data_IF_697514533652
#
_entry.id   IF_697514533652
#
_cell.length_a   1.000
_cell.length_b   1.000
_cell.length_c   1.000
_cell.angle_alpha   90.00
_cell.angle_beta   90.00
_cell.angle_gamma   90.00
#
_symmetry.space_group_name_H-M   'P 1'
#
loop_
_entity.id
_entity.type
_entity.pdbx_description
1 polymer ?
#
# COMPACT_ATOMS: atom_id res chain seq x y z
N UNK A 1 -0.72 -11.45 -6.74
CA UNK A 1 0.73 -11.20 -5.29
C UNK A 1 0.19 -12.04 -4.53
N UNK A 2 -0.74 -12.24 -3.41
CA UNK A 2 -1.05 -12.92 -2.17
C UNK A 2 -0.47 -14.44 -2.15
N UNK A 3 0.05 -14.80 -3.61
CA UNK A 3 -0.42 -17.02 -3.87
C UNK A 3 1.19 -16.75 -4.63
N UNK A 4 2.31 -15.50 -4.14
CA UNK A 4 3.71 -15.79 -4.95
C UNK A 4 4.06 -16.05 -3.24
N UNK A 5 4.12 -15.98 -1.88
CA UNK A 5 4.41 -16.06 -1.27
C UNK A 5 5.98 -15.11 -0.97
N UNK A 6 6.21 -14.17 -1.65
CA UNK A 6 6.74 -12.76 -1.69
C UNK A 6 6.77 -12.21 -0.03
N UNK A 7 5.32 -11.50 -0.02
CA UNK A 7 5.15 -11.26 1.45
C UNK A 7 5.26 -11.66 2.63
N UNK A 8 5.07 -13.29 2.38
CA UNK A 8 5.55 -14.12 3.72
C UNK A 8 7.31 -14.19 4.04
N UNK A 9 7.82 -14.31 2.61
CA UNK A 9 9.04 -14.49 2.90
C UNK A 9 9.53 -13.39 3.74
N UNK A 10 9.18 -11.88 3.00
CA UNK A 10 9.67 -10.71 3.61
C UNK A 10 9.37 -10.36 5.29
N UNK A 11 8.25 -11.01 5.52
CA UNK A 11 7.77 -10.96 6.74
C UNK A 11 8.46 -11.97 7.68
N UNK A 12 8.75 -12.83 7.44
CA UNK A 12 9.97 -14.04 7.72
C UNK A 12 11.07 -13.78 7.99
N UNK A 13 11.88 -13.25 7.14
CA UNK A 13 12.81 -12.66 6.91
C UNK A 13 13.55 -11.24 7.96
N UNK A 14 12.35 -10.29 8.32
CA UNK A 14 12.32 -9.55 8.98
C UNK A 14 11.93 -9.70 10.24
N UNK A 15 11.24 -10.95 10.83
CA UNK A 15 10.95 -11.77 12.25
C UNK A 15 12.07 -12.92 12.21
N UNK A 16 12.77 -13.31 11.90
CA UNK A 16 13.77 -14.42 12.44
C UNK A 16 14.72 -13.78 13.29
N UNK A 17 14.58 -12.96 13.77
CA UNK A 17 15.62 -12.45 15.42
C UNK A 17 14.26 -12.02 15.85
N UNK A 18 13.62 -12.86 16.72
CA UNK A 18 12.67 -12.72 17.65
C UNK A 18 12.52 -11.74 18.74
N UNK A 19 13.15 -10.17 18.39
CA UNK A 19 13.10 -9.50 19.32
C UNK A 19 13.82 -8.02 18.62
N UNK A 20 13.39 -7.59 17.74
CA UNK A 20 13.78 -6.98 17.03
C UNK A 20 12.82 -5.53 17.55
N UNK A 21 13.90 -4.56 17.71
CA UNK A 21 13.59 -3.09 18.11
C UNK A 21 12.38 -2.36 16.99
N UNK A 22 11.40 -1.85 17.61
CA UNK A 22 10.73 -0.40 16.78
C UNK A 22 11.10 0.02 15.56
N UNK A 23 12.22 0.50 15.91
CA UNK A 23 13.41 1.24 15.16
C UNK A 23 13.67 0.42 13.66
N UNK A 24 13.99 -0.77 14.31
CA UNK A 24 14.72 -1.91 13.14
C UNK A 24 13.85 -1.91 12.41
N UNK A 25 12.29 -1.99 12.70
CA UNK A 25 10.96 -2.51 11.82
C UNK A 25 11.02 -1.37 10.57
N UNK A 26 10.73 -0.33 11.52
CA UNK A 26 10.71 1.19 10.96
C UNK A 26 11.61 1.30 9.53
N UNK A 27 12.70 1.01 10.31
CA UNK A 27 13.96 1.39 8.66
C UNK A 27 13.81 0.18 7.70
N UNK A 28 13.96 -1.16 8.49
CA UNK A 28 13.51 -1.88 7.39
C UNK A 28 12.68 -1.95 6.44
N UNK A 29 11.53 -1.78 6.78
CA UNK A 29 10.48 -1.73 6.26
C UNK A 29 10.76 -0.31 5.41
N UNK A 30 11.17 0.43 5.63
CA UNK A 30 11.27 1.81 4.34
C UNK A 30 12.45 1.54 3.64
N UNK A 31 13.77 0.89 4.01
CA UNK A 31 14.60 0.55 3.06
C UNK A 31 14.29 -0.58 2.15
N UNK A 32 13.02 -1.34 2.45
CA UNK A 32 12.67 -2.58 1.23
C UNK A 32 11.60 -1.92 0.37
N UNK A 33 10.75 -0.72 1.50
CA UNK A 33 9.90 -0.61 0.17
C UNK A 33 10.71 0.68 -1.00
N UNK A 34 12.03 1.27 -0.54
CA UNK A 34 12.62 2.12 -1.08
C UNK A 34 13.58 1.62 -2.10
N UNK A 35 13.98 0.54 -2.01
CA UNK A 35 14.73 -0.55 -2.44
C UNK A 35 13.63 -1.13 -3.66
N UNK A 36 12.83 -1.18 -3.38
CA UNK A 36 11.71 -2.04 -4.42
C UNK A 36 11.15 -0.91 -5.40
N UNK A 37 10.65 0.45 -4.81
CA UNK A 37 10.76 1.59 -5.42
C UNK A 37 11.52 1.91 -6.68
N UNK A 38 12.83 1.48 -6.56
CA UNK A 38 13.95 1.81 -7.91
C UNK A 38 13.24 1.50 -8.86
N UNK A 39 12.92 0.10 -8.70
CA UNK A 39 12.59 -0.73 -10.00
C UNK A 39 10.98 -0.91 -10.53
N UNK A 40 10.09 -0.10 -9.10
CA UNK A 40 8.59 -0.07 -9.62
C UNK A 40 8.22 1.29 -9.15
N UNK A 41 6.83 1.47 -9.75
CA UNK A 41 6.13 2.91 -9.06
C UNK A 41 5.97 2.79 -7.59
N UNK A 42 5.99 3.39 -7.14
CA UNK A 42 5.51 3.86 -5.90
C UNK A 42 4.54 3.55 -5.08
N UNK A 43 3.32 3.32 -5.59
CA UNK A 43 2.26 2.70 -5.84
C UNK A 43 2.53 1.42 -5.24
N UNK A 44 2.66 0.42 -6.63
CA UNK A 44 2.95 -0.96 -6.71
C UNK A 44 4.18 -1.25 -5.55
N UNK A 45 5.35 -0.78 -5.47
CA UNK A 45 6.30 -0.91 -3.96
C UNK A 45 5.29 -0.67 -3.06
N UNK A 46 4.77 0.11 -2.53
CA UNK A 46 3.86 0.44 -1.45
C UNK A 46 2.80 -0.34 -1.10
N UNK A 47 1.90 -0.95 -2.21
CA UNK A 47 1.14 -1.79 -2.26
C UNK A 47 1.54 -3.04 -1.96
N UNK A 48 2.79 -3.55 -1.96
CA UNK A 48 3.50 -5.05 -2.03
C UNK A 48 3.70 -5.35 -0.80
N UNK A 49 4.26 -4.69 -0.32
CA UNK A 49 4.71 -4.34 1.17
C UNK A 49 3.69 -4.70 2.00
N UNK A 50 2.66 -3.77 1.48
CA UNK A 50 1.50 -3.35 2.81
C UNK A 50 0.81 -4.33 3.56
N UNK A 51 0.62 -5.53 2.75
CA UNK A 51 0.58 -6.84 3.63
C UNK A 51 1.21 -7.22 4.51
N UNK A 52 2.56 -6.92 4.03
CA UNK A 52 3.55 -7.71 5.63
C UNK A 52 3.77 -6.95 6.49
N UNK A 53 3.84 -5.47 5.96
CA UNK A 53 3.73 -4.37 6.98
C UNK A 53 2.62 -4.91 8.13
N UNK A 54 1.42 -4.92 8.19
CA UNK A 54 0.23 -5.52 8.66
C UNK A 54 0.63 -6.62 9.76
N UNK A 55 0.77 -7.61 8.27
CA UNK A 55 1.60 -8.78 9.54
C UNK A 55 2.08 -8.89 10.60
N UNK A 56 3.47 -8.26 9.87
CA UNK A 56 4.51 -7.68 11.10
C UNK A 56 3.95 -6.51 12.47
N UNK A 57 3.08 -5.64 12.25
CA UNK A 57 2.25 -5.20 13.39
C UNK A 57 1.73 -5.86 14.28
N UNK A 58 0.58 -7.30 13.24
CA UNK A 58 -0.36 -8.15 14.30
C UNK A 58 0.52 -8.98 15.29
N UNK A 59 2.20 -9.46 14.82
CA UNK A 59 3.01 -10.59 14.99
C UNK A 59 3.58 -10.06 16.18
N UNK A 60 3.75 -8.14 15.97
CA UNK A 60 5.03 -7.41 17.11
C UNK A 60 4.53 -6.98 18.04
N UNK A 61 2.60 -6.44 17.62
CA UNK A 61 2.08 -5.89 18.64
C UNK A 61 2.78 -4.24 18.67
N UNK A 62 3.29 -3.78 17.45
CA UNK A 62 3.62 -2.27 17.04
C UNK A 62 2.34 -1.83 16.15
N UNK A 63 2.14 -0.68 16.84
CA UNK A 63 0.65 -0.03 16.12
C UNK A 63 0.73 0.02 14.32
N UNK A 64 -0.17 -0.35 13.86
CA UNK A 64 0.30 -0.56 12.40
C UNK A 64 -0.04 0.85 11.73
N UNK A 65 0.34 2.31 11.80
CA UNK A 65 0.46 3.41 11.57
C UNK A 65 1.63 3.56 11.68
N UNK A 66 2.30 2.94 12.78
CA UNK A 66 4.01 2.93 12.66
C UNK A 66 4.65 2.41 11.60
N UNK A 67 3.94 1.36 11.52
CA UNK A 67 4.93 0.60 10.50
C UNK A 67 4.43 1.02 8.63
N UNK A 68 2.95 1.38 8.93
CA UNK A 68 2.53 1.86 7.49
C UNK A 68 2.83 3.22 6.79
N UNK A 69 3.13 3.97 7.98
CA UNK A 69 3.97 5.55 7.73
C UNK A 69 5.11 5.16 7.00
N UNK A 70 6.66 4.42 7.21
CA UNK A 70 7.38 4.11 6.91
C UNK A 70 7.22 3.62 5.92
N UNK A 71 6.80 2.56 5.26
CA UNK A 71 5.94 2.00 4.05
C UNK A 71 6.25 3.04 2.69
N UNK A 72 4.86 4.03 3.47
CA UNK A 72 4.42 4.83 2.13
C UNK A 72 5.67 6.01 1.84
N UNK A 73 6.39 6.33 3.08
CA UNK A 73 7.25 7.47 3.13
C UNK A 73 8.52 6.63 2.37
N UNK A 74 8.85 5.03 2.16
CA UNK A 74 10.02 4.68 1.70
C UNK A 74 9.27 4.37 0.22
N UNK A 75 8.42 4.34 -0.28
CA UNK A 75 8.16 4.57 -1.62
C UNK A 75 8.57 5.62 -2.08
N UNK A 76 7.88 7.01 -2.05
CA UNK A 76 8.56 8.00 -2.32
C UNK A 76 9.27 8.65 -1.95
N UNK A 77 10.35 7.73 -1.73
CA UNK A 77 12.15 8.35 -1.23
C UNK A 77 12.80 7.74 -2.36
N UNK A 78 12.37 6.14 -2.16
CA UNK A 78 13.11 5.04 -3.02
C UNK A 78 12.37 5.69 -4.92
N UNK A 79 11.23 6.06 -5.05
CA UNK A 79 10.73 6.97 -6.62
C UNK A 79 11.70 8.30 -6.42
N UNK A 80 11.97 8.90 -5.62
CA UNK A 80 12.65 9.81 -6.17
C UNK A 80 13.85 10.03 -6.57
N UNK A 81 14.59 8.53 -6.25
CA UNK A 81 15.94 8.25 -6.75
C UNK A 81 15.77 7.16 -7.99
N UNK A 82 14.58 7.36 -8.65
CA UNK A 82 14.74 6.38 -9.41
C UNK A 82 14.17 7.33 -10.95
N UNK A 83 14.76 7.04 -12.27
CA UNK A 83 13.83 7.64 -13.73
C UNK A 83 12.69 7.06 -13.57
N UNK A 84 12.14 5.60 -12.96
CA UNK A 84 10.87 4.92 -13.53
C UNK A 84 9.47 5.07 -12.78
N UNK A 85 9.62 6.70 -12.39
CA UNK A 85 8.49 7.33 -11.75
C UNK A 85 8.15 8.43 -12.52
N UNK A 86 6.05 8.20 -12.87
CA UNK A 86 5.92 8.98 -13.81
C UNK A 86 6.40 10.84 -13.48
N UNK A 87 6.36 11.17 -12.34
CA UNK A 87 7.21 12.53 -12.24
C UNK A 87 8.42 12.55 -12.63
N UNK A 88 9.02 11.66 -12.94
CA UNK A 88 10.60 12.04 -13.08
C UNK A 88 10.87 11.97 -14.95
N UNK A 89 9.95 11.24 -15.16
CA UNK A 89 9.51 10.79 -16.68
C UNK A 89 9.14 12.33 -17.61
N UNK A 90 7.97 12.63 -16.66
CA UNK A 90 7.35 14.11 -16.95
C UNK A 90 8.46 15.18 -17.14
N UNK A 91 9.48 15.02 -15.96
CA UNK A 91 9.90 16.64 -15.85
C UNK A 91 11.33 15.96 -16.97
N UNK A 92 11.50 15.01 -17.57
CA UNK A 92 12.42 14.47 -18.89
C UNK A 92 12.11 14.65 -19.75
N UNK A 93 10.87 14.58 -19.89
CA UNK A 93 10.48 15.41 -21.28
C UNK A 93 10.01 16.50 -21.79
N UNK A 94 9.59 17.00 -20.36
CA UNK A 94 9.20 18.82 -20.42
C UNK A 94 10.78 19.32 -21.06
N UNK A 95 11.91 18.63 -20.53
CA UNK A 95 13.26 18.88 -21.24
C UNK A 95 13.30 19.19 -22.67
N UNK A 96 13.18 18.37 -23.22
CA UNK A 96 13.04 17.70 -25.21
C UNK A 96 11.90 19.02 -25.37
N UNK A 97 10.98 19.61 -24.62
CA UNK A 97 9.74 20.56 -25.39
C UNK A 97 10.49 22.30 -24.81
N UNK A 98 11.41 22.57 -23.90
CA UNK A 98 11.49 23.48 -23.54
C UNK A 98 12.25 24.26 -24.64
N UNK A 99 12.30 26.07 -24.70
CA UNK A 99 12.90 26.45 -25.29
C UNK A 99 14.28 27.75 -24.35
N UNK A 100 15.38 27.48 -24.84
CA UNK A 100 15.91 25.99 -25.90
C UNK A 100 15.51 24.93 -25.23
N UNK A 101 15.56 23.72 -26.85
CA UNK A 101 15.26 22.37 -26.00
C UNK A 101 16.49 21.85 -25.59
N UNK A 102 16.37 21.03 -24.27
CA UNK A 102 17.22 20.60 -23.50
C UNK A 102 17.17 18.83 -23.94
N UNK A 103 18.63 18.01 -23.83
CA UNK A 103 18.46 16.30 -23.79
C UNK A 103 17.58 16.12 -22.84
N UNK A 104 17.09 14.83 -22.63
CA UNK A 104 16.32 14.05 -22.08
C UNK A 104 17.19 13.64 -20.98
N UNK A 105 16.86 13.84 -19.84
CA UNK A 105 17.56 13.46 -18.48
C UNK A 105 17.50 11.79 -18.75
N UNK A 106 18.99 11.30 -18.48
CA UNK A 106 19.06 9.64 -18.74
C UNK A 106 18.75 8.82 -17.31
N UNK A 107 18.49 8.10 -17.43
CA UNK A 107 17.91 7.00 -16.50
C UNK A 107 18.53 7.15 -14.83
N UNK A 108 20.00 7.54 -14.55
CA UNK A 108 20.79 7.69 -13.61
C UNK A 108 20.42 8.99 -12.95
N UNK A 109 19.88 10.13 -13.58
CA UNK A 109 20.09 11.38 -13.51
C UNK A 109 19.21 11.85 -12.07
N UNK A 110 18.80 11.40 -11.84
CA UNK A 110 17.74 11.49 -10.31
C UNK A 110 18.55 10.68 -8.94
N UNK A 111 19.35 9.66 -9.17
CA UNK A 111 19.63 9.01 -8.47
C UNK A 111 21.13 9.34 -7.64
N UNK A 112 22.04 10.34 -7.92
CA UNK A 112 22.81 11.21 -6.60
C UNK A 112 21.95 11.99 -6.13
N UNK A 113 20.95 13.11 -6.20
CA UNK A 113 20.06 13.70 -5.40
C UNK A 113 19.35 12.73 -4.81
N UNK A 114 17.83 11.88 -5.43
CA UNK A 114 17.33 10.99 -4.92
C UNK A 114 17.58 10.23 -3.96
N UNK A 115 18.70 9.44 -4.28
CA UNK A 115 19.25 8.31 -3.85
C UNK A 115 19.76 9.09 -2.19
N UNK A 116 20.48 10.23 -2.05
CA UNK A 116 20.70 10.91 -0.73
C UNK A 116 19.82 11.01 -0.08
N UNK A 117 18.83 11.79 -0.29
CA UNK A 117 17.82 12.03 0.08
C UNK A 117 16.74 10.95 0.44
N UNK A 118 16.77 9.61 0.30
CA UNK A 118 16.27 8.33 0.35
C UNK A 118 16.86 7.84 1.41
N UNK A 119 18.17 7.67 1.56
CA UNK A 119 19.41 7.76 2.22
C UNK A 119 19.14 8.40 3.78
N UNK A 120 18.92 9.83 3.48
CA UNK A 120 18.65 10.90 4.70
C UNK A 120 16.98 10.64 5.27
N UNK A 121 16.31 10.42 4.69
CA UNK A 121 15.54 9.81 4.97
C UNK A 121 14.77 8.84 5.69
N UNK A 122 15.39 7.71 5.13
CA UNK A 122 15.44 6.26 5.89
C UNK A 122 16.16 6.55 7.08
N UNK A 123 17.26 7.35 7.22
CA UNK A 123 18.24 7.32 8.30
C UNK A 123 17.23 8.08 9.37
N UNK A 124 16.46 9.14 9.13
CA UNK A 124 15.97 10.09 9.88
C UNK A 124 14.28 9.13 10.80
N UNK A 125 13.83 8.57 9.74
CA UNK A 125 13.06 7.36 10.09
C UNK A 125 13.30 6.45 11.23
N UNK A 126 14.31 5.74 10.79
CA UNK A 126 15.20 5.13 11.95
C UNK A 126 15.41 5.30 13.28
N UNK A 127 16.11 6.63 13.50
CA UNK A 127 16.17 7.68 14.48
C UNK A 127 15.60 8.24 15.43
N UNK A 128 14.25 8.69 14.49
CA UNK A 128 13.50 9.23 15.62
C UNK A 128 12.33 8.90 15.16
N UNK A 129 11.63 8.15 14.35
CA UNK A 129 10.47 7.28 13.96
C UNK A 129 9.76 7.02 14.72
N UNK A 130 10.14 6.12 15.50
CA UNK A 130 9.91 5.48 17.10
C UNK A 130 9.14 6.53 17.48
N UNK A 131 9.60 7.86 18.06
CA UNK A 131 9.29 8.58 18.63
C UNK A 131 7.89 10.11 18.06
N UNK A 132 8.21 9.94 16.81
CA UNK A 132 6.78 10.91 16.40
C UNK A 132 6.37 10.21 15.46
N UNK A 133 5.96 8.89 14.88
CA UNK A 133 5.06 8.24 14.37
C UNK A 133 4.06 8.02 15.12
N UNK A 134 2.94 8.34 14.83
CA UNK A 134 1.42 8.41 15.60
C UNK A 134 1.30 6.94 16.31
N UNK A 135 1.30 6.89 17.57
CA UNK A 135 0.18 5.54 17.43
C UNK A 135 -1.07 5.10 17.73
N UNK A 136 -1.35 5.47 16.59
CA UNK A 136 -2.95 5.18 15.62
C UNK A 136 -3.27 3.20 15.35
N UNK A 137 -4.28 2.59 15.65
CA UNK A 137 -4.60 1.73 15.14
C UNK A 137 -5.55 2.43 13.77
N UNK A 138 -5.23 1.32 12.75
CA UNK A 138 -6.45 1.79 11.38
C UNK A 138 -7.82 1.76 11.70
N UNK A 139 -7.83 3.37 11.22
CA UNK A 139 -9.34 3.68 11.11
C UNK A 139 -10.31 2.53 10.84
N UNK A 140 -11.57 2.47 11.57
CA UNK A 140 -12.40 1.11 11.36
C UNK A 140 -12.61 1.66 10.06
N UNK A 141 -13.00 2.76 9.28
CA UNK A 141 -13.43 1.95 7.76
C UNK A 141 -12.48 1.12 7.24
N UNK A 142 -10.92 1.07 7.26
CA UNK A 142 -10.11 0.13 7.06
C UNK A 142 -10.30 -1.61 7.59
N UNK A 143 -10.90 -1.11 8.51
CA UNK A 143 -11.60 -2.29 9.13
C UNK A 143 -12.32 -2.99 8.09
N UNK A 144 -13.52 -2.16 7.95
CA UNK A 144 -14.49 -2.82 7.39
C UNK A 144 -14.22 -3.11 5.79
N UNK A 145 -13.22 -2.58 5.33
CA UNK A 145 -12.64 -3.24 3.85
C UNK A 145 -12.23 -4.58 3.96
N UNK A 146 -11.78 -4.77 5.49
CA UNK A 146 -11.45 -6.67 5.14
C UNK A 146 -12.79 -7.31 6.15
N UNK A 147 -13.79 -7.06 6.26
CA UNK A 147 -14.74 -7.94 7.07
C UNK A 147 -14.99 -8.70 5.47
N UNK A 148 -15.15 -10.18 5.66
CA UNK A 148 -15.66 -10.74 4.63
C UNK A 148 -17.07 -10.67 4.70
N UNK A 149 -17.58 -11.17 3.46
CA UNK A 149 -18.64 -10.78 3.09
C UNK A 149 -19.96 -11.05 4.34
N UNK A 150 -19.82 -12.33 4.90
CA UNK A 150 -20.12 -12.36 6.08
C UNK A 150 -20.61 -11.25 7.44
N UNK A 151 -19.42 -11.10 7.50
CA UNK A 151 -19.21 -10.21 8.71
C UNK A 151 -19.75 -8.64 8.17
N UNK A 152 -20.25 -8.28 7.21
CA UNK A 152 -20.88 -7.08 6.37
C UNK A 152 -22.59 -7.27 6.68
N UNK A 153 -22.60 -8.48 6.59
CA UNK A 153 -24.35 -8.84 6.45
C UNK A 153 -24.59 -9.23 7.85
N UNK A 154 -23.89 -9.49 8.78
CA UNK A 154 -24.19 -9.49 10.15
C UNK A 154 -24.07 -7.73 10.64
N UNK A 155 -23.14 -7.03 10.41
CA UNK A 155 -22.72 -5.69 10.72
C UNK A 155 -24.19 -4.58 10.26
N UNK A 156 -24.14 -4.83 9.12
CA UNK A 156 -25.61 -4.01 8.49
C UNK A 156 -26.94 -4.73 8.58
N UNK A 157 -27.48 -6.10 9.35
CA UNK A 157 -28.25 -6.41 9.51
C UNK A 157 -29.23 -6.60 7.94
N UNK A 158 -28.13 -7.13 6.73
CA UNK A 158 -28.22 -7.15 5.81
C UNK A 158 -29.41 -8.04 5.49
N UNK A 159 -29.21 -9.64 6.47
CA UNK A 159 -29.98 -10.95 6.31
C UNK A 159 -31.78 -9.88 6.96
N UNK A 160 -31.77 -9.28 7.62
CA UNK A 160 -33.08 -8.60 7.78
C UNK A 160 -33.55 -7.82 6.77
N UNK A 161 -32.72 -7.16 5.98
CA UNK A 161 -33.14 -6.25 5.20
C UNK A 161 -32.95 -6.55 3.53
N UNK A 162 -32.27 -7.81 3.48
CA UNK A 162 -32.27 -8.15 2.18
C UNK A 162 -32.74 -9.68 2.00
N UNK A 163 -33.80 -9.74 0.80
CA UNK A 163 -34.42 -11.08 0.98
C UNK A 163 -34.21 -11.25 -0.57
N UNK A 164 -33.31 -12.49 -0.67
CA UNK A 164 -33.49 -13.72 -1.89
C UNK A 164 -34.28 -14.08 -1.91
N UNK A 165 -35.66 -13.39 -3.43
CA UNK A 165 -36.77 -14.48 -3.42
C UNK A 165 -36.38 -15.21 -5.41
N UNK A 166 -36.17 -16.56 -5.16
CA UNK A 166 -36.07 -17.28 -6.14
C UNK A 166 -37.74 -17.60 -6.86
N UNK A 167 -37.59 -16.90 -8.12
CA UNK A 167 -38.74 -16.84 -9.24
C UNK A 167 -38.86 -17.82 -9.72
N UNK A 168 -39.93 -18.83 -9.70
CA UNK A 168 -40.17 -20.12 -10.32
C UNK A 168 -39.78 -20.12 -11.86
N UNK A 169 -39.77 -20.77 -12.76
CA UNK A 169 -40.32 -20.71 -14.19
C UNK A 169 -41.08 -19.96 -14.83
N UNK A 170 -42.31 -20.99 -13.68
CA UNK A 170 -43.84 -20.89 -13.87
C UNK A 170 -44.25 -19.92 -13.40
N UNK A 171 -43.97 -19.15 -12.76
CA UNK A 171 -43.80 -17.80 -11.97
C UNK A 171 -44.61 -16.45 -12.91
N UNK A 172 -45.73 -15.59 -12.83
CA UNK A 172 -45.98 -14.34 -13.67
C UNK A 172 -44.88 -13.83 -13.55
N UNK A 173 -44.05 -13.46 -12.67
CA UNK A 173 -43.01 -12.63 -12.42
C UNK A 173 -41.76 -12.63 -13.36
N UNK A 174 -42.02 -14.34 -14.36
CA UNK A 174 -41.02 -14.65 -14.89
C UNK A 174 -40.61 -14.25 -16.25
N UNK A 175 -39.74 -13.33 -16.36
CA UNK A 175 -39.32 -12.92 -17.93
C UNK A 175 -39.54 -11.59 -18.21
N UNK A 176 -40.58 -10.63 -17.08
CA UNK A 176 -40.55 -9.47 -17.11
C UNK A 176 -39.90 -8.28 -16.13
N UNK A 177 -40.04 -7.23 -16.89
CA UNK A 177 -38.80 -6.37 -16.30
C UNK A 177 -39.53 -5.68 -15.14
N UNK A 178 -38.79 -5.37 -14.12
CA UNK A 178 -38.75 -5.38 -12.23
C UNK A 178 -40.13 -4.54 -11.93
N UNK A 179 -40.26 -3.30 -12.54
CA UNK A 179 -40.69 -2.26 -12.54
C UNK A 179 -42.69 -2.39 -12.95
N UNK A 180 -42.71 -3.62 -13.37
CA UNK A 180 -44.45 -4.02 -13.98
C UNK A 180 -44.68 -5.35 -12.88
N UNK A 181 -43.81 -5.40 -11.92
CA UNK A 181 -44.20 -6.71 -10.64
C UNK A 181 -45.12 -6.29 -9.75
N UNK A 182 -45.39 -4.83 -9.20
CA UNK A 182 -45.69 -4.04 -8.15
C UNK A 182 -45.32 -4.89 -6.99
N UNK A 183 -43.98 -4.91 -7.01
CA UNK A 183 -43.34 -4.90 -5.82
C UNK A 183 -42.25 -3.58 -5.51
#
# INVERSE_FOLDING_TARGET
LEKSGVTRWIARRLLMDGRRSERFLIASLAATTALLSLAMNNLAAGALILPSALEIARRTRVKPSKLLIPVAYGSLLGGSATYFTTANIVVSDLLTTAHPPQAPLHILAFTPTGGLMAIAGIAFLALFGHRWLPDRDPAPEQMMARLTSSDLEDHYQLGERLWEVRVPPDSPLAGGPLSESGI
#
